data_IF_983775493135
#
_entry.id   IF_983775493135
#
_cell.length_a   1.000
_cell.length_b   1.000
_cell.length_c   1.000
_cell.angle_alpha   90.00
_cell.angle_beta   90.00
_cell.angle_gamma   90.00
#
_symmetry.space_group_name_H-M   'P 1'
#
loop_
_entity.id
_entity.type
_entity.pdbx_description
1 polymer ?
#
# COMPACT_ATOMS: atom_id res chain seq x y z
N UNK A 1 -27.81 14.15 -16.69
CA UNK A 1 -26.01 13.62 -16.03
C UNK A 1 -25.16 13.19 -16.83
N UNK A 2 -24.76 14.76 -17.26
CA UNK A 2 -23.31 14.38 -17.93
C UNK A 2 -22.07 14.26 -17.88
N UNK A 3 -21.38 12.93 -17.65
CA UNK A 3 -19.98 12.01 -18.00
C UNK A 3 -19.14 13.50 -19.04
N UNK A 4 -18.27 14.17 -17.85
CA UNK A 4 -16.94 14.57 -18.86
C UNK A 4 -16.28 13.99 -18.61
N UNK A 5 -15.10 13.48 -19.08
CA UNK A 5 -14.79 13.63 -19.91
C UNK A 5 -14.37 14.99 -19.97
N UNK A 6 -12.74 15.13 -19.27
CA UNK A 6 -11.38 15.60 -19.58
C UNK A 6 -10.32 14.75 -19.07
N UNK A 7 -9.76 14.44 -20.45
CA UNK A 7 -8.67 14.05 -20.82
C UNK A 7 -8.24 15.04 -21.84
N UNK A 8 -7.23 15.87 -21.26
CA UNK A 8 -6.03 17.09 -22.42
C UNK A 8 -5.31 17.92 -21.67
N UNK A 9 -4.33 16.79 -21.71
CA UNK A 9 -2.68 17.98 -22.12
C UNK A 9 -2.61 18.81 -21.74
N UNK A 10 -1.26 19.31 -20.79
CA UNK A 10 -0.72 20.53 -20.79
C UNK A 10 1.02 20.21 -20.37
N UNK A 11 1.69 20.85 -21.72
CA UNK A 11 3.14 21.11 -21.51
C UNK A 11 3.51 21.78 -20.68
N UNK A 12 5.47 21.87 -20.46
CA UNK A 12 6.06 23.11 -20.51
C UNK A 12 6.55 23.93 -19.58
N UNK A 13 7.52 23.50 -18.83
CA UNK A 13 8.79 24.36 -18.63
C UNK A 13 8.17 25.72 -17.58
N UNK A 14 8.98 25.46 -16.65
CA UNK A 14 9.73 27.21 -16.23
C UNK A 14 10.51 26.23 -15.15
N UNK A 15 12.10 26.29 -14.91
CA UNK A 15 12.85 27.00 -13.67
C UNK A 15 14.27 27.70 -13.94
N UNK A 16 14.47 28.95 -13.69
CA UNK A 16 15.31 29.83 -14.11
C UNK A 16 16.03 29.45 -13.01
N UNK A 17 17.55 29.09 -13.66
CA UNK A 17 18.71 28.89 -12.58
C UNK A 17 19.31 30.68 -12.33
N UNK A 18 19.17 30.54 -10.69
CA UNK A 18 19.93 31.72 -10.35
C UNK A 18 21.46 31.18 -9.67
N UNK A 19 21.96 31.76 -10.71
CA UNK A 19 23.70 31.50 -10.21
C UNK A 19 23.72 32.27 -8.53
N UNK A 20 23.94 31.31 -7.20
CA UNK A 20 24.46 31.32 -6.39
C UNK A 20 26.46 31.90 -6.13
N UNK A 21 26.88 33.13 -5.82
CA UNK A 21 28.44 32.90 -5.94
C UNK A 21 28.95 31.84 -5.07
N UNK A 22 30.73 31.29 -5.68
CA UNK A 22 30.49 30.49 -4.55
C UNK A 22 31.31 31.07 -3.59
N UNK A 23 30.57 30.66 -2.57
CA UNK A 23 31.66 30.71 -0.71
C UNK A 23 32.94 29.73 -0.78
N UNK A 24 33.80 30.68 -0.95
CA UNK A 24 35.18 30.14 -0.64
C UNK A 24 35.07 29.99 0.95
N UNK A 25 35.26 28.81 0.87
CA UNK A 25 35.40 27.72 2.13
C UNK A 25 37.48 27.99 1.98
N UNK A 26 37.37 28.31 3.15
CA UNK A 26 39.34 27.96 3.81
C UNK A 26 39.57 26.74 4.09
N UNK A 27 40.24 26.09 2.89
CA UNK A 27 40.36 24.81 2.60
C UNK A 27 40.77 23.82 3.90
N UNK A 28 40.53 24.36 4.87
CA UNK A 28 41.30 22.98 6.32
C UNK A 28 40.02 22.45 6.89
N UNK A 29 38.43 22.77 6.86
CA UNK A 29 37.71 22.43 7.27
C UNK A 29 36.65 21.24 6.67
N UNK A 30 37.04 20.09 6.76
CA UNK A 30 35.95 19.45 5.97
C UNK A 30 36.27 17.65 5.34
N UNK A 31 37.91 17.61 5.86
CA UNK A 31 38.55 16.20 5.35
C UNK A 31 38.06 15.15 6.69
N UNK A 32 37.17 14.67 6.28
CA UNK A 32 37.26 12.81 7.34
C UNK A 32 38.80 12.47 7.53
N UNK A 33 38.66 12.08 8.80
CA UNK A 33 40.11 11.54 9.37
C UNK A 33 40.90 10.41 8.18
N UNK A 34 39.66 9.65 7.62
CA UNK A 34 40.52 8.71 6.37
C UNK A 34 41.26 9.26 5.29
N UNK A 35 40.54 10.46 4.63
CA UNK A 35 41.44 11.53 3.97
C UNK A 35 43.02 12.18 4.33
N UNK A 36 42.35 12.55 6.12
CA UNK A 36 43.62 12.37 6.05
C UNK A 36 44.65 12.01 6.80
N UNK A 37 44.20 10.52 6.89
CA UNK A 37 45.18 9.18 6.89
C UNK A 37 46.33 9.09 5.50
N UNK A 38 45.13 8.84 4.38
CA UNK A 38 45.42 8.70 3.17
C UNK A 38 46.77 10.18 2.44
N UNK A 39 46.78 11.14 3.09
CA UNK A 39 47.64 12.06 3.38
C UNK A 39 48.64 11.89 3.98
N UNK A 40 48.96 11.07 4.84
CA UNK A 40 49.96 11.09 5.78
C UNK A 40 49.64 12.84 6.84
N UNK A 41 48.41 12.92 7.47
CA UNK A 41 48.45 13.68 7.95
C UNK A 41 47.59 13.31 9.16
N UNK A 42 48.05 13.69 10.65
CA UNK A 42 47.55 13.15 11.63
C UNK A 42 45.83 13.87 11.82
N UNK A 43 45.08 12.82 12.42
CA UNK A 43 43.85 12.25 12.60
C UNK A 43 42.82 13.86 13.54
N UNK A 44 42.07 14.36 12.70
CA UNK A 44 41.35 15.39 14.15
C UNK A 44 41.28 14.64 15.41
N UNK A 45 41.31 15.63 16.34
CA UNK A 45 41.18 15.42 17.71
C UNK A 45 39.10 15.34 17.82
N UNK A 46 38.66 14.28 18.46
CA UNK A 46 37.54 14.42 19.10
C UNK A 46 37.23 15.20 18.95
N UNK A 47 35.84 15.87 18.95
CA UNK A 47 35.09 17.18 19.13
C UNK A 47 34.35 16.55 20.62
N UNK A 48 34.53 17.08 21.98
CA UNK A 48 34.34 17.04 22.89
C UNK A 48 32.82 17.46 22.84
N UNK A 49 31.63 16.64 23.09
CA UNK A 49 30.34 17.21 22.81
C UNK A 49 29.76 17.14 24.03
N UNK A 50 30.20 17.12 25.24
CA UNK A 50 29.89 17.25 26.79
C UNK A 50 30.68 17.83 27.68
N UNK A 51 30.08 18.44 28.14
CA UNK A 51 30.27 19.53 29.30
C UNK A 51 29.96 18.61 30.27
N UNK A 52 30.36 17.84 31.54
CA UNK A 52 30.22 16.90 32.86
C UNK A 52 29.25 17.98 33.44
N UNK A 53 27.72 17.70 33.49
CA UNK A 53 26.96 17.81 34.63
C UNK A 53 26.91 16.79 35.49
N UNK A 54 27.14 18.34 36.49
CA UNK A 54 27.40 16.93 37.93
C UNK A 54 26.02 15.81 38.25
N UNK A 55 26.70 14.62 38.41
CA UNK A 55 25.67 13.55 38.38
C UNK A 55 25.27 13.61 39.81
N UNK A 56 24.41 14.25 40.28
CA UNK A 56 23.22 14.04 41.46
C UNK A 56 23.05 12.92 41.19
N UNK A 57 23.02 11.75 42.08
CA UNK A 57 23.22 10.40 42.14
C UNK A 57 21.42 9.43 42.39
N UNK A 58 21.27 9.32 40.72
CA UNK A 58 19.93 8.95 40.21
C UNK A 58 19.24 7.50 41.17
N UNK A 59 18.14 7.86 41.67
CA UNK A 59 17.27 6.69 42.60
C UNK A 59 17.06 5.95 41.14
N UNK A 60 17.99 4.37 40.97
CA UNK A 60 17.34 3.68 40.24
C UNK A 60 15.97 2.97 40.41
N UNK A 61 15.46 3.72 39.59
CA UNK A 61 14.82 3.54 38.79
C UNK A 61 14.39 2.03 38.50
N UNK A 62 13.89 0.81 38.93
CA UNK A 62 13.89 -0.30 38.43
C UNK A 62 13.73 -0.59 36.96
N UNK A 63 14.68 -1.56 36.40
CA UNK A 63 14.50 -1.23 35.41
C UNK A 63 13.72 -2.39 34.24
N UNK A 64 13.35 -1.54 33.05
CA UNK A 64 12.06 -2.56 32.91
C UNK A 64 12.38 -3.81 32.63
N UNK A 65 11.73 -4.63 32.83
CA UNK A 65 11.64 -6.39 32.53
C UNK A 65 11.39 -6.70 31.31
N UNK A 66 12.84 -7.14 30.37
CA UNK A 66 12.60 -7.38 28.86
C UNK A 66 11.10 -8.08 28.34
N UNK A 67 10.61 -7.13 27.60
CA UNK A 67 9.25 -7.69 27.37
C UNK A 67 9.40 -8.95 26.31
N UNK A 68 8.31 -10.02 26.54
CA UNK A 68 8.70 -11.19 25.51
C UNK A 68 8.92 -10.43 24.45
N UNK A 69 10.18 -11.01 23.42
CA UNK A 69 10.21 -10.79 21.86
C UNK A 69 8.83 -11.57 21.73
N UNK A 70 8.34 -10.86 20.29
CA UNK A 70 7.13 -11.21 19.49
C UNK A 70 7.87 -12.52 18.91
N UNK A 71 7.76 -13.99 19.11
CA UNK A 71 8.11 -14.98 18.60
C UNK A 71 7.93 -14.57 16.87
N UNK A 72 8.74 -15.71 16.12
CA UNK A 72 8.42 -15.17 14.70
C UNK A 72 7.03 -15.41 14.30
N UNK A 73 6.52 -14.21 13.85
CA UNK A 73 5.33 -14.41 13.18
C UNK A 73 4.77 -15.56 11.64
N UNK A 74 4.46 -16.09 11.89
CA UNK A 74 4.14 -17.52 10.84
C UNK A 74 3.79 -16.89 9.30
N UNK A 75 4.18 -17.14 8.51
CA UNK A 75 3.67 -16.31 7.20
C UNK A 75 3.14 -17.18 6.68
N UNK A 76 1.96 -16.77 5.76
CA UNK A 76 1.11 -17.98 4.83
C UNK A 76 1.51 -17.25 3.60
N UNK A 77 1.54 -18.42 2.30
CA UNK A 77 2.26 -17.77 0.68
C UNK A 77 1.61 -18.37 0.18
N UNK A 78 1.02 -18.22 -1.20
CA UNK A 78 0.78 -19.01 -2.15
C UNK A 78 0.20 -18.16 -3.46
N UNK A 79 -1.10 -18.30 -4.19
CA UNK A 79 -1.31 -17.35 -5.02
C UNK A 79 -2.44 -17.17 -4.97
N UNK A 80 -3.26 -15.78 -5.40
CA UNK A 80 -4.44 -15.74 -5.12
C UNK A 80 -5.44 -16.50 -6.14
N UNK A 81 -6.39 -17.60 -5.66
CA UNK A 81 -7.23 -17.72 -6.17
C UNK A 81 -8.51 -16.85 -6.31
N UNK A 82 -9.57 -17.27 -7.12
CA UNK A 82 -10.71 -15.98 -7.49
C UNK A 82 -11.76 -16.69 -7.49
N UNK A 83 -12.70 -16.62 -6.85
CA UNK A 83 -14.38 -17.18 -7.57
C UNK A 83 -15.34 -16.41 -7.31
N UNK A 84 -15.95 -16.36 -8.71
CA UNK A 84 -17.02 -15.70 -8.55
C UNK A 84 -18.52 -16.03 -8.05
N UNK A 85 -19.10 -15.51 -7.13
CA UNK A 85 -20.32 -15.92 -6.44
C UNK A 85 -20.90 -16.57 -7.00
N UNK A 86 -21.58 -17.75 -7.15
CA UNK A 86 -22.58 -17.89 -8.51
C UNK A 86 -22.24 -18.66 -9.75
N UNK A 87 -21.17 -18.46 -9.70
CA UNK A 87 -20.69 -18.87 -10.80
C UNK A 87 -19.20 -19.73 -11.02
N UNK A 88 -18.97 -19.76 -9.85
CA UNK A 88 -17.55 -20.80 -9.59
C UNK A 88 -15.96 -20.16 -9.64
N UNK A 89 -14.79 -21.02 -9.72
CA UNK A 89 -13.54 -20.57 -9.72
C UNK A 89 -13.49 -20.20 -11.11
N UNK A 90 -12.55 -18.63 -11.02
CA UNK A 90 -12.13 -18.06 -12.31
C UNK A 90 -10.94 -17.84 -12.51
N UNK A 91 -9.94 -18.70 -11.68
CA UNK A 91 -8.88 -18.45 -12.07
C UNK A 91 -8.13 -18.27 -10.90
N UNK A 92 -7.02 -17.32 -11.18
CA UNK A 92 -6.05 -16.67 -10.13
C UNK A 92 -5.71 -15.47 -10.91
N UNK A 93 -6.07 -14.41 -9.55
CA UNK A 93 -5.52 -12.79 -9.70
C UNK A 93 -3.65 -12.88 -10.59
N UNK A 94 -4.06 -12.06 -11.89
CA UNK A 94 -3.19 -11.66 -12.77
C UNK A 94 -1.95 -10.99 -12.18
N UNK A 95 -0.29 -11.46 -11.99
CA UNK A 95 0.82 -10.63 -11.53
C UNK A 95 0.37 -8.91 -12.11
N UNK A 96 0.31 -9.03 -13.53
CA UNK A 96 -0.12 -7.93 -14.36
C UNK A 96 -1.02 -7.11 -14.03
N UNK A 97 -1.28 -5.48 -13.75
CA UNK A 97 -2.43 -4.60 -14.26
C UNK A 97 -2.78 -4.01 -15.11
N UNK A 98 -3.90 -3.86 -15.40
CA UNK A 98 -4.09 -2.70 -16.42
C UNK A 98 -3.65 -1.78 -16.86
N UNK A 99 -2.83 -1.61 -18.30
CA UNK A 99 -1.80 -0.76 -18.61
C UNK A 99 -2.63 0.83 -18.73
N UNK A 100 -4.16 0.94 -18.61
CA UNK A 100 -4.67 2.23 -18.74
C UNK A 100 -5.18 2.40 -17.43
N UNK A 101 -5.12 1.96 -16.35
CA UNK A 101 -5.27 2.39 -14.72
C UNK A 101 -4.49 1.84 -13.93
N UNK A 102 -3.63 1.12 -14.08
CA UNK A 102 -2.39 0.24 -12.89
C UNK A 102 -3.29 -0.42 -11.92
N UNK A 103 -4.18 -1.26 -12.32
CA UNK A 103 -4.69 -1.94 -10.81
C UNK A 103 -5.30 -3.14 -11.41
N UNK A 104 -5.58 -4.14 -10.59
CA UNK A 104 -5.20 -5.78 -11.07
C UNK A 104 -6.50 -5.88 -11.64
N UNK A 105 -6.33 -6.27 -12.92
CA UNK A 105 -7.98 -6.47 -13.97
C UNK A 105 -8.79 -7.30 -14.53
N UNK A 106 -7.97 -8.83 -14.36
CA UNK A 106 -7.90 -10.05 -14.75
C UNK A 106 -7.04 -11.00 -13.94
N UNK A 107 -8.09 -12.18 -14.32
CA UNK A 107 -7.57 -13.70 -13.83
C UNK A 107 -6.84 -14.02 -15.18
N UNK A 108 -6.34 -15.50 -14.62
CA UNK A 108 -5.57 -16.16 -15.99
C UNK A 108 -5.15 -17.49 -15.53
N UNK A 109 -6.00 -18.52 -15.67
CA UNK A 109 -5.67 -20.00 -16.50
C UNK A 109 -3.95 -20.60 -15.80
N UNK A 110 -3.32 -19.94 -16.25
CA UNK A 110 -1.71 -20.02 -15.93
C UNK A 110 -1.15 -19.47 -14.39
N UNK A 111 -1.08 -20.97 -14.00
CA UNK A 111 -0.88 -20.23 -12.31
C UNK A 111 1.14 -19.97 -12.86
N UNK A 112 1.66 -19.81 -13.61
CA UNK A 112 2.82 -18.98 -13.95
C UNK A 112 2.56 -17.89 -14.21
N UNK A 113 1.76 -17.60 -14.15
CA UNK A 113 1.44 -15.62 -14.45
C UNK A 113 0.53 -15.21 -13.36
N UNK A 114 -0.22 -15.94 -12.27
CA UNK A 114 -0.88 -15.82 -11.15
C UNK A 114 0.22 -14.64 -10.28
N UNK A 115 -0.66 -13.91 -9.63
CA UNK A 115 -0.22 -13.04 -8.36
C UNK A 115 -0.02 -14.43 -7.50
N UNK A 116 1.99 -13.83 -6.78
CA UNK A 116 2.00 -14.54 -5.58
C UNK A 116 1.99 -13.81 -4.78
N UNK A 117 1.80 -13.95 -3.41
CA UNK A 117 1.39 -12.87 -2.19
C UNK A 117 2.01 -13.90 -0.77
N UNK A 118 2.60 -13.40 -0.07
CA UNK A 118 2.56 -13.36 1.37
C UNK A 118 1.56 -12.72 2.43
N UNK A 119 1.24 -13.59 3.36
CA UNK A 119 0.41 -12.72 4.52
C UNK A 119 0.68 -13.12 6.01
N UNK A 120 0.96 -12.64 7.05
CA UNK A 120 1.09 -13.37 8.37
C UNK A 120 -0.54 -14.13 8.56
N UNK A 121 -0.15 -15.27 8.70
CA UNK A 121 -0.93 -16.59 8.74
C UNK A 121 -1.67 -16.42 9.67
N UNK A 122 -1.52 -16.03 10.94
CA UNK A 122 -2.42 -15.64 12.46
C UNK A 122 -2.63 -14.62 12.68
N UNK A 123 -3.37 -13.49 12.28
CA UNK A 123 -3.28 -12.07 13.31
C UNK A 123 -4.79 -11.68 13.35
N UNK A 124 -4.67 -10.98 14.92
CA UNK A 124 -5.43 -10.48 15.16
C UNK A 124 -6.62 -9.38 14.45
N UNK A 125 -5.53 -8.77 14.07
CA UNK A 125 -6.34 -7.55 13.27
C UNK A 125 -5.68 -7.64 11.44
N UNK A 126 -6.11 -6.79 10.84
CA UNK A 126 -6.17 -6.79 9.38
C UNK A 126 -4.59 -6.36 9.31
N UNK A 127 -3.96 -7.33 8.08
CA UNK A 127 -2.86 -7.39 7.85
C UNK A 127 -2.65 -6.98 6.35
N UNK A 128 -1.28 -6.38 5.94
CA UNK A 128 -1.11 -5.86 4.36
C UNK A 128 -0.55 -7.41 3.66
N UNK A 129 -1.21 -7.67 2.50
CA UNK A 129 -1.12 -8.50 1.30
C UNK A 129 0.00 -8.23 0.69
N UNK A 130 1.31 -8.94 1.07
CA UNK A 130 2.37 -8.43 -0.28
C UNK A 130 2.87 -9.02 -1.23
N UNK A 131 3.04 -8.68 -2.21
CA UNK A 131 3.15 -9.23 -3.88
C UNK A 131 4.60 -9.42 -3.95
N UNK A 132 5.57 -10.71 -4.36
CA UNK A 132 6.53 -10.70 -4.98
C UNK A 132 6.87 -10.46 -6.24
N UNK A 133 5.45 -11.16 -7.39
CA UNK A 133 5.69 -10.46 -8.47
C UNK A 133 4.84 -9.73 -9.24
N UNK A 134 4.44 -8.82 -8.26
CA UNK A 134 3.67 -6.93 -8.71
C UNK A 134 4.37 -6.52 -9.22
N UNK A 135 3.53 -5.58 -9.77
CA UNK A 135 4.44 -4.40 -11.10
C UNK A 135 5.61 -3.77 -10.90
N UNK A 136 5.72 -3.46 -9.56
CA UNK A 136 6.87 -2.84 -9.23
C UNK A 136 7.03 -3.05 -7.75
N UNK A 137 8.35 -2.57 -6.81
CA UNK A 137 9.05 -2.70 -5.69
C UNK A 137 8.42 -2.04 -4.67
N UNK A 138 8.17 -0.66 -4.87
CA UNK A 138 7.58 0.30 -4.14
C UNK A 138 6.45 0.15 -4.06
N UNK A 139 5.50 -0.41 -4.89
CA UNK A 139 4.10 -0.63 -4.16
C UNK A 139 3.72 -2.22 -4.52
N UNK A 140 4.48 -2.70 -3.51
CA UNK A 140 4.67 -4.18 -3.25
C UNK A 140 3.28 -4.51 -2.59
N UNK A 141 2.36 -4.29 -2.44
CA UNK A 141 1.36 -4.44 -1.87
C UNK A 141 -0.02 -4.58 -2.38
N UNK A 142 -0.90 -5.43 -2.40
CA UNK A 142 -2.18 -5.78 -2.42
C UNK A 142 -3.00 -4.74 -1.57
N UNK A 143 -3.51 -3.94 -2.16
CA UNK A 143 -4.30 -2.73 -0.98
C UNK A 143 -5.78 -2.33 -1.96
N UNK A 144 -6.19 -1.25 -1.05
CA UNK A 144 -7.06 -0.27 -1.25
C UNK A 144 -6.56 1.11 -1.45
N UNK A 145 -7.34 1.31 -3.31
CA UNK A 145 -7.29 2.97 -3.42
C UNK A 145 -8.47 2.98 -3.62
N UNK A 146 -8.67 4.56 -2.89
CA UNK A 146 -10.06 5.06 -3.24
C UNK A 146 -9.97 6.82 -3.52
N UNK A 147 -10.61 7.50 -3.95
CA UNK A 147 -10.86 9.14 -4.77
C UNK A 147 -10.96 9.15 -3.16
N UNK A 148 -10.15 10.68 -3.17
CA UNK A 148 -10.42 11.96 -2.06
C UNK A 148 -11.64 12.48 -1.76
N UNK A 149 -12.38 12.04 -2.63
CA UNK A 149 -13.69 13.49 -2.45
C UNK A 149 -15.05 12.77 -2.01
N UNK A 150 -15.11 11.14 -1.61
CA UNK A 150 -15.85 10.46 -1.06
C UNK A 150 -15.44 9.08 -0.52
N UNK A 151 -14.33 9.20 0.37
CA UNK A 151 -13.70 7.98 0.37
C UNK A 151 -14.38 6.89 1.41
N UNK A 152 -15.16 7.22 2.11
CA UNK A 152 -15.79 6.38 3.14
C UNK A 152 -16.51 5.50 2.47
N UNK A 153 -17.15 4.31 2.63
CA UNK A 153 -17.65 3.19 2.34
C UNK A 153 -18.94 2.62 3.23
N UNK A 154 -20.03 2.39 2.85
CA UNK A 154 -20.75 1.79 4.03
C UNK A 154 -22.45 1.32 3.74
N UNK A 155 -23.13 0.75 4.41
CA UNK A 155 -24.13 0.00 4.13
C UNK A 155 -24.95 1.30 3.85
N UNK A 156 -25.98 1.16 2.24
CA UNK A 156 -26.54 2.05 1.41
C UNK A 156 -26.14 3.29 1.03
N UNK A 157 -24.35 3.57 0.58
CA UNK A 157 -23.69 3.87 -0.09
C UNK A 157 -23.59 2.92 -1.53
N UNK A 158 -22.99 3.96 -2.54
CA UNK A 158 -22.52 3.71 -3.52
C UNK A 158 -21.22 3.91 -4.10
N UNK A 159 -20.66 4.29 -3.03
CA UNK A 159 -18.99 4.53 -2.68
C UNK A 159 -18.50 3.06 -2.96
N UNK A 160 -17.61 2.84 -4.06
CA UNK A 160 -16.44 1.51 -4.43
C UNK A 160 -15.01 2.20 -4.17
N UNK A 161 -14.14 1.43 -4.22
CA UNK A 161 -12.73 1.67 -4.81
C UNK A 161 -12.36 0.51 -5.24
N UNK A 162 -10.97 0.78 -5.84
CA UNK A 162 -10.11 -0.24 -6.55
C UNK A 162 -9.68 -0.91 -5.65
N UNK A 163 -8.90 -2.42 -6.20
CA UNK A 163 -7.73 -3.03 -5.84
C UNK A 163 -6.66 -3.28 -6.51
N UNK A 164 -5.71 -2.71 -5.94
CA UNK A 164 -4.29 -2.29 -6.71
C UNK A 164 -2.78 -2.52 -6.16
N UNK A 165 -1.83 -2.41 -6.46
CA UNK A 165 -0.59 -2.09 -5.58
C UNK A 165 -0.72 -1.05 -5.34
N UNK A 166 -0.23 -0.88 -4.31
CA UNK A 166 0.16 -0.11 -3.05
C UNK A 166 1.25 0.00 -2.20
N UNK A 167 1.88 1.31 -1.71
CA UNK A 167 3.20 1.18 -0.65
C UNK A 167 2.26 0.46 1.07
N UNK A 168 3.32 0.86 1.72
CA UNK A 168 2.49 -0.07 2.78
C UNK A 168 1.77 1.24 3.75
N UNK A 169 0.84 0.94 4.60
CA UNK A 169 0.15 1.16 5.51
C UNK A 169 0.17 0.89 6.62
N UNK A 170 -0.24 1.22 8.06
CA UNK A 170 0.20 1.03 9.11
C UNK A 170 -1.53 0.27 9.20
N UNK A 171 -1.80 -0.65 10.12
CA UNK A 171 -2.84 -1.70 10.21
C UNK A 171 -3.53 -0.62 11.00
N UNK A 172 -5.10 -0.60 10.40
CA UNK A 172 -5.99 0.12 11.31
C UNK A 172 -5.99 2.04 10.93
N UNK A 173 -4.60 2.08 10.21
CA UNK A 173 -4.86 3.78 9.94
C UNK A 173 -6.16 4.67 9.31
N UNK A 174 -6.13 5.48 9.23
CA UNK A 174 -7.38 6.13 8.15
C UNK A 174 -6.56 6.15 7.03
N UNK A 175 -7.52 6.23 5.64
CA UNK A 175 -7.36 6.02 4.79
C UNK A 175 -6.23 7.51 4.18
N UNK A 176 -5.37 7.54 3.38
CA UNK A 176 -3.67 8.67 3.50
C UNK A 176 -3.98 8.29 1.95
N UNK A 177 -3.52 9.60 1.79
CA UNK A 177 -2.45 10.07 0.17
C UNK A 177 -1.57 9.00 0.13
N UNK A 178 -0.83 8.34 -0.82
CA UNK A 178 0.37 7.35 -0.53
C UNK A 178 0.56 6.51 -2.04
N UNK A 179 1.69 6.37 -2.29
CA UNK A 179 1.86 5.68 -3.10
C UNK A 179 1.43 4.54 -3.64
N UNK A 180 0.57 4.92 -4.60
CA UNK A 180 0.18 3.30 -5.65
C UNK A 180 0.66 3.21 -7.06
N UNK A 181 0.50 2.33 -8.06
CA UNK A 181 0.59 1.82 -9.11
C UNK A 181 -0.75 2.74 -10.00
N UNK A 182 -2.14 3.30 -9.91
CA UNK A 182 -2.90 3.86 -10.57
C UNK A 182 -2.33 5.15 -10.56
N UNK A 183 -1.93 6.15 -9.47
CA UNK A 183 -1.77 7.90 -9.69
C UNK A 183 -0.24 7.43 -10.67
N UNK A 184 0.60 6.81 -10.53
CA UNK A 184 1.85 6.61 -11.98
C UNK A 184 1.15 6.55 -13.31
N UNK A 185 0.40 6.02 -13.52
CA UNK A 185 -0.94 5.92 -14.43
C UNK A 185 -1.71 7.08 -15.00
N UNK A 186 -2.35 7.73 -13.49
CA UNK A 186 -3.48 8.79 -14.37
C UNK A 186 -2.77 10.16 -13.49
N UNK A 187 -2.08 10.34 -13.04
CA UNK A 187 -1.26 11.46 -12.72
C UNK A 187 -2.27 12.15 -11.34
N UNK A 188 -3.41 11.40 -10.99
CA UNK A 188 -4.41 11.80 -10.24
C UNK A 188 -4.48 11.58 -8.20
N UNK A 189 -4.24 11.85 -7.34
CA UNK A 189 -4.20 11.35 -6.14
C UNK A 189 -4.65 10.77 -5.52
N UNK A 190 -4.75 9.62 -4.85
CA UNK A 190 -5.29 8.90 -3.90
C UNK A 190 -5.14 8.40 -3.05
N UNK A 191 -6.08 8.30 -2.26
CA UNK A 191 -6.24 7.12 -0.36
C UNK A 191 -5.78 5.99 -0.84
N UNK A 192 -4.71 5.42 -0.12
CA UNK A 192 -4.38 3.98 0.12
C UNK A 192 -4.55 3.16 1.50
N UNK A 193 -5.03 2.45 1.17
CA UNK A 193 -4.83 1.35 2.89
C UNK A 193 -3.94 -0.30 1.85
N UNK A 194 -3.14 -0.58 2.69
CA UNK A 194 -2.54 -1.91 2.42
C UNK A 194 -2.93 -2.82 3.48
N UNK A 195 -2.73 -2.48 4.50
CA UNK A 195 -3.39 -3.22 5.68
C UNK A 195 -4.91 -3.77 5.80
N UNK A 196 -5.58 -3.81 4.68
CA UNK A 196 -6.92 -4.32 4.94
C UNK A 196 -7.61 -5.91 4.56
N UNK A 197 -6.32 -6.64 4.74
CA UNK A 197 -6.93 -8.31 4.52
C UNK A 197 -6.75 -8.95 5.68
N UNK A 198 -7.92 -10.13 6.25
CA UNK A 198 -7.50 -10.97 6.90
C UNK A 198 -7.75 -12.26 6.28
N UNK A 199 -6.58 -13.19 6.50
CA UNK A 199 -6.49 -14.32 6.38
C UNK A 199 -7.03 -15.78 7.49
N UNK A 200 -8.16 -16.60 7.37
CA UNK A 200 -9.13 -17.49 7.73
C UNK A 200 -7.74 -18.91 7.07
N UNK A 201 -7.26 -19.23 8.63
CA UNK A 201 -6.33 -20.64 7.77
C UNK A 201 -6.95 -21.78 7.62
N UNK A 202 -8.13 -21.72 7.92
CA UNK A 202 -9.01 -22.78 8.14
C UNK A 202 -9.79 -23.45 6.30
N UNK A 203 -10.27 -22.00 5.71
CA UNK A 203 -10.83 -21.72 4.76
C UNK A 203 -9.74 -21.45 3.60
N UNK A 204 -9.16 -21.12 4.25
CA UNK A 204 -8.08 -20.08 2.87
C UNK A 204 -8.52 -18.75 2.45
N UNK A 205 -9.37 -18.68 3.08
CA UNK A 205 -10.32 -17.19 2.66
C UNK A 205 -9.32 -16.09 2.71
N UNK A 206 -9.16 -15.01 1.98
CA UNK A 206 -9.25 -13.90 2.20
C UNK A 206 -9.89 -12.80 2.70
N UNK A 207 -10.65 -12.29 3.51
CA UNK A 207 -11.55 -11.12 3.88
C UNK A 207 -10.99 -9.85 3.87
N UNK A 208 -11.57 -8.88 3.67
CA UNK A 208 -11.44 -7.43 3.75
C UNK A 208 -11.80 -6.21 4.75
N UNK A 209 -11.57 -5.33 5.24
CA UNK A 209 -12.02 -4.27 5.45
C UNK A 209 -11.39 -3.00 5.11
N UNK A 210 -12.10 -2.05 5.00
CA UNK A 210 -11.47 -0.26 4.91
C UNK A 210 -11.54 0.35 6.14
N UNK A 211 -11.03 1.48 6.24
CA UNK A 211 -11.16 1.92 7.64
C UNK A 211 -11.74 3.23 6.79
N UNK A 212 -12.95 3.99 7.35
CA UNK A 212 -13.20 5.34 7.07
C UNK A 212 -12.58 6.46 7.20
N UNK A 213 -12.83 8.03 7.24
CA UNK A 213 -12.22 8.47 7.77
C UNK A 213 -12.65 9.38 9.16
N UNK A 214 -13.88 8.61 9.66
CA UNK A 214 -13.79 8.56 10.77
C UNK A 214 -13.54 7.61 11.93
N UNK A 215 -13.07 7.11 11.06
CA UNK A 215 -12.09 5.33 12.05
C UNK A 215 -13.33 4.04 11.93
N UNK A 216 -14.32 3.99 11.59
CA UNK A 216 -15.15 3.03 11.67
C UNK A 216 -14.55 2.05 10.88
N UNK A 217 -14.20 0.67 11.07
CA UNK A 217 -13.92 -0.65 10.15
C UNK A 217 -15.19 -1.07 9.33
N UNK A 218 -15.17 -0.70 8.33
CA UNK A 218 -16.42 -1.34 7.44
C UNK A 218 -15.95 -2.62 6.63
N UNK A 219 -16.07 -4.10 6.68
CA UNK A 219 -16.44 -5.04 5.69
C UNK A 219 -16.67 -5.22 4.46
N UNK A 220 -15.87 -4.74 3.55
CA UNK A 220 -15.69 -4.52 2.22
C UNK A 220 -16.01 -5.66 1.10
N UNK A 221 -17.21 -5.72 0.30
CA UNK A 221 -17.89 -6.66 -0.88
C UNK A 221 -16.63 -6.66 -1.74
N UNK A 222 -15.92 -7.72 -2.24
CA UNK A 222 -15.21 -7.92 -2.91
C UNK A 222 -16.44 -7.64 -4.38
N UNK A 223 -15.68 -6.95 -5.66
CA UNK A 223 -16.57 -7.34 -6.97
C UNK A 223 -15.33 -7.44 -7.98
N UNK A 224 -15.89 -7.39 -9.44
CA UNK A 224 -15.61 -7.61 -10.69
C UNK A 224 -16.21 -7.18 -11.64
N UNK A 225 -15.71 -5.52 -12.05
CA UNK A 225 -16.24 -5.09 -12.92
C UNK A 225 -15.85 -5.59 -14.33
N UNK A 226 -16.88 -6.32 -15.18
CA UNK A 226 -16.66 -7.09 -16.12
C UNK A 226 -17.19 -6.31 -17.47
N UNK A 227 -17.17 -4.97 -17.20
CA UNK A 227 -17.68 -4.33 -18.41
C UNK A 227 -16.19 -3.20 -19.03
N UNK A 228 -15.29 -3.37 -17.55
CA UNK A 228 -14.04 -2.19 -17.89
C UNK A 228 -12.60 -3.03 -17.09
N UNK A 229 -13.52 -4.36 -16.96
CA UNK A 229 -12.09 -5.50 -16.26
C UNK A 229 -11.64 -4.85 -15.12
N UNK A 230 -11.67 -4.79 -14.00
CA UNK A 230 -10.96 -4.28 -12.89
C UNK A 230 -11.63 -4.71 -11.67
N UNK A 231 -10.61 -5.55 -10.68
CA UNK A 231 -11.03 -5.74 -9.02
C UNK A 231 -11.47 -4.80 -8.37
N UNK A 232 -12.51 -4.48 -7.69
CA UNK A 232 -12.86 -3.26 -6.72
C UNK A 232 -13.46 -3.83 -5.78
N UNK A 233 -14.16 -3.23 -4.61
CA UNK A 233 -14.58 -2.98 -3.21
C UNK A 233 -15.43 -1.68 -2.94
N UNK A 234 -16.33 -2.29 -2.19
CA UNK A 234 -17.56 -1.62 -1.98
C UNK A 234 -18.12 -2.37 -0.80
N UNK A 235 -18.86 -0.69 0.09
CA UNK A 235 -19.84 -1.12 1.74
C UNK A 235 -20.57 -1.84 1.28
N UNK A 236 -21.66 -1.43 0.07
CA UNK A 236 -22.97 -1.98 -0.18
C UNK A 236 -23.13 -2.41 -1.94
N UNK A 237 -22.65 -3.63 -2.38
CA UNK A 237 -22.63 -3.65 -3.62
C UNK A 237 -24.21 -3.99 -4.11
N UNK A 238 -25.11 -3.97 -3.75
CA UNK A 238 -26.62 -3.96 -3.93
C UNK A 238 -26.65 -2.47 -4.56
N UNK A 239 -26.17 -1.48 -3.84
CA UNK A 239 -26.39 -0.04 -3.91
C UNK A 239 -25.14 0.30 -5.14
N UNK A 240 -24.25 -0.53 -5.69
CA UNK A 240 -23.36 0.28 -6.50
C UNK A 240 -23.85 -0.35 -7.58
N UNK A 241 -24.47 -1.66 -7.84
CA UNK A 241 -25.48 -2.26 -9.08
C UNK A 241 -26.83 -1.06 -8.76
N UNK A 242 -27.37 -0.63 -7.99
CA UNK A 242 -28.69 0.24 -8.28
C UNK A 242 -27.94 1.52 -9.04
N UNK A 243 -26.74 1.95 -8.68
CA UNK A 243 -26.66 3.46 -9.26
C UNK A 243 -26.15 3.20 -10.77
N UNK A 244 -24.99 2.12 -10.96
CA UNK A 244 -24.13 2.00 -11.92
C UNK A 244 -24.58 0.97 -12.69
N UNK A 245 -25.02 -0.07 -12.49
CA UNK A 245 -25.10 -1.19 -12.59
C UNK A 245 -25.95 -1.27 -13.95
N UNK A 246 -25.57 -1.95 -15.24
CA UNK A 246 -26.15 -2.20 -16.40
C UNK A 246 -25.95 -3.37 -16.70
N UNK A 247 -26.45 -4.64 -17.13
CA UNK A 247 -26.63 -5.50 -17.67
C UNK A 247 -25.96 -6.60 -16.62
N UNK A 248 -25.90 -6.47 -15.48
CA UNK A 248 -25.07 -7.39 -14.34
C UNK A 248 -23.88 -7.10 -14.44
N UNK A 249 -23.14 -6.06 -14.62
CA UNK A 249 -21.52 -5.74 -15.14
C UNK A 249 -20.68 -5.90 -13.90
N UNK A 250 -21.56 -6.07 -12.44
CA UNK A 250 -20.14 -6.03 -11.55
C UNK A 250 -21.44 -7.74 -10.83
N UNK A 251 -19.71 -8.71 -10.39
CA UNK A 251 -19.95 -9.62 -10.27
C UNK A 251 -19.22 -9.88 -9.14
N UNK A 252 -20.04 -10.26 -7.65
CA UNK A 252 -19.12 -10.38 -6.01
C UNK A 252 -18.43 -11.51 -6.40
N UNK A 253 -17.10 -11.45 -6.35
CA UNK A 253 -16.50 -12.43 -6.35
C UNK A 253 -15.78 -12.70 -4.44
N UNK A 254 -14.74 -13.52 -4.52
CA UNK A 254 -14.20 -14.48 -2.88
C UNK A 254 -12.72 -14.44 -3.61
N UNK A 255 -11.90 -14.02 -2.52
CA UNK A 255 -10.62 -14.30 -2.80
C UNK A 255 -10.11 -15.52 -2.14
N UNK A 256 -9.06 -16.48 -2.60
CA UNK A 256 -8.58 -17.69 -1.29
C UNK A 256 -7.39 -17.44 -1.80
N UNK A 257 -6.19 -17.76 -0.81
CA UNK A 257 -4.29 -18.39 -0.49
C UNK A 257 -4.73 -19.71 -0.92
N UNK A 258 -4.08 -20.00 -2.24
CA UNK A 258 -3.77 -21.24 -2.63
C UNK A 258 -2.42 -21.67 -3.08
N UNK A 259 -2.01 -22.29 -2.26
CA UNK A 259 -0.64 -22.68 -1.55
C UNK A 259 0.24 -23.44 -2.37
#
# INVERSE_FOLDING_TARGET
>A
MNFRAVILLLLATYVSALAVPPVMWTLEEGWTNAKRFAANLAPLKPKSLYAPTKVLASRHSASPSPSPSSGPTSVCSGFVSVYSVGQGPSGWLSATVMNATGVYSTTTMDKSQALKVSIPCITKDHSALKAYNGPDKKTCYVGFIQEEDEPDIGAGSENFGLIGPTAWTDSGAKPAVGDNYYDVITDDPTLIEASVWKYNSKTTELTAAWINTDGSSVPSTLFWDTDYYWFGFTGDLGKLISEYGSGNNFVQVKFYLDA
#
